data_IF_928768375090
#
_entry.id   IF_928768375090
#
_cell.length_a   1.000
_cell.length_b   1.000
_cell.length_c   1.000
_cell.angle_alpha   90.00
_cell.angle_beta   90.00
_cell.angle_gamma   90.00
#
_symmetry.space_group_name_H-M   'P 1'
#
loop_
_entity.id
_entity.type
_entity.pdbx_description
1 polymer ?
#
# COMPACT_ATOMS: atom_id res chain seq x y z
N UNK A 1 -24.45 0.35 1.39
CA UNK A 1 -24.89 1.83 2.05
C UNK A 1 -26.40 2.37 1.81
N UNK A 2 -26.63 2.46 0.58
CA UNK A 2 -28.24 3.02 0.99
C UNK A 2 -29.44 2.24 1.17
N UNK A 3 -29.36 1.41 0.53
CA UNK A 3 -29.73 0.21 1.63
C UNK A 3 -30.10 -0.23 2.83
N UNK A 4 -29.00 -0.17 3.60
CA UNK A 4 -28.84 0.27 4.68
C UNK A 4 -29.08 1.37 5.94
N UNK A 5 -29.30 2.58 4.69
CA UNK A 5 -30.11 4.01 5.36
C UNK A 5 -31.45 3.35 4.78
N UNK A 6 -32.07 2.76 4.22
CA UNK A 6 -33.36 2.29 4.32
C UNK A 6 -34.48 1.58 4.91
N UNK A 7 -33.08 0.86 6.08
CA UNK A 7 -33.56 -0.25 6.84
C UNK A 7 -33.71 -1.08 6.24
N UNK A 8 -33.14 -1.98 5.07
CA UNK A 8 -33.31 -3.47 4.57
C UNK A 8 -32.20 -3.82 4.81
N UNK A 9 -31.09 -3.56 6.22
CA UNK A 9 -29.94 -3.89 6.62
C UNK A 9 -29.73 -3.77 7.79
N UNK A 10 -29.27 -4.56 8.93
CA UNK A 10 -28.49 -4.61 10.10
C UNK A 10 -27.24 -3.60 10.07
N UNK A 11 -26.91 -4.23 9.14
CA UNK A 11 -25.14 -3.85 9.41
C UNK A 11 -24.69 -3.37 7.91
N UNK A 12 -24.22 -2.65 7.51
CA UNK A 12 -23.40 -2.16 6.36
C UNK A 12 -21.75 -1.77 6.64
N UNK A 13 -21.06 -1.90 5.88
CA UNK A 13 -19.80 -1.22 5.82
C UNK A 13 -19.86 0.38 4.75
N UNK A 14 -19.00 1.31 4.82
CA UNK A 14 -19.00 2.37 4.02
C UNK A 14 -18.31 2.27 3.36
N UNK A 15 -18.68 2.59 2.14
CA UNK A 15 -17.93 3.31 1.03
C UNK A 15 -17.28 4.30 0.85
N UNK A 16 -16.09 4.45 0.18
CA UNK A 16 -15.10 5.71 0.20
C UNK A 16 -16.08 6.98 -0.24
N UNK A 17 -16.87 6.62 -1.62
CA UNK A 17 -17.61 7.93 -1.42
C UNK A 17 -18.57 8.44 -0.97
N UNK A 18 -19.33 7.53 0.41
CA UNK A 18 -20.21 8.01 1.20
C UNK A 18 -19.53 7.92 2.57
N UNK A 19 -18.51 8.35 2.83
CA UNK A 19 -17.73 7.96 4.32
C UNK A 19 -18.03 9.33 5.19
N UNK A 20 -17.70 10.74 4.04
CA UNK A 20 -17.49 12.20 4.99
C UNK A 20 -19.43 11.98 5.56
N UNK A 21 -20.16 11.69 4.60
CA UNK A 21 -21.84 11.56 4.99
C UNK A 21 -21.89 10.97 6.21
N UNK A 22 -21.05 10.08 6.23
CA UNK A 22 -21.52 9.14 7.54
C UNK A 22 -20.46 9.34 9.16
N UNK A 23 -19.18 9.81 8.65
CA UNK A 23 -18.18 9.74 9.38
C UNK A 23 -17.26 11.30 9.55
N UNK A 24 -17.07 11.76 10.61
CA UNK A 24 -16.42 13.09 10.43
C UNK A 24 -15.30 12.58 11.74
N UNK A 25 -13.88 13.35 11.90
CA UNK A 25 -13.04 13.76 12.87
C UNK A 25 -13.99 14.87 13.83
N UNK A 26 -13.87 13.79 14.80
CA UNK A 26 -13.92 14.81 16.38
C UNK A 26 -12.54 15.62 16.09
N UNK A 27 -12.05 16.31 17.50
CA UNK A 27 -11.34 17.22 17.88
C UNK A 27 -9.92 16.75 18.36
N UNK A 28 -10.16 14.96 18.64
CA UNK A 28 -8.87 14.01 19.00
C UNK A 28 -8.38 13.37 17.74
N UNK A 29 -8.75 13.70 16.45
CA UNK A 29 -8.89 12.86 15.22
C UNK A 29 -9.13 11.71 14.79
N UNK A 30 -10.16 11.01 16.08
CA UNK A 30 -10.90 9.77 16.00
C UNK A 30 -12.09 10.04 15.27
N UNK A 31 -12.78 8.51 14.35
CA UNK A 31 -13.50 8.66 13.58
C UNK A 31 -14.86 8.88 14.81
N UNK A 32 -15.85 9.50 14.23
CA UNK A 32 -17.27 9.51 15.06
C UNK A 32 -18.64 9.85 14.03
N UNK A 33 -19.61 9.20 14.14
CA UNK A 33 -20.35 9.57 13.03
C UNK A 33 -21.50 10.65 13.00
N UNK A 34 -21.49 11.55 12.01
CA UNK A 34 -21.98 12.72 11.71
C UNK A 34 -23.29 13.33 12.48
N UNK A 35 -24.28 14.60 12.71
CA UNK A 35 -24.69 14.15 13.34
C UNK A 35 -26.18 13.71 12.95
N UNK A 36 -26.31 13.70 11.75
CA UNK A 36 -27.57 13.01 10.85
C UNK A 36 -27.72 11.89 11.15
N UNK A 37 -26.20 10.98 11.09
CA UNK A 37 -26.30 9.14 11.66
C UNK A 37 -26.64 9.11 12.79
N UNK A 38 -26.46 9.88 13.57
CA UNK A 38 -26.20 9.94 15.15
C UNK A 38 -27.85 10.03 15.28
N UNK A 39 -28.65 10.71 14.94
CA UNK A 39 -30.00 11.42 15.19
C UNK A 39 -30.79 9.96 14.78
N UNK A 40 -30.64 9.32 13.45
CA UNK A 40 -30.85 7.75 12.84
C UNK A 40 -31.08 7.04 13.53
N UNK A 41 -29.93 6.39 14.92
CA UNK A 41 -29.61 5.55 15.80
C UNK A 41 -28.84 4.81 15.18
N UNK A 42 -27.73 4.82 13.82
CA UNK A 42 -26.82 4.67 13.52
C UNK A 42 -25.77 4.40 15.10
N UNK A 43 -24.89 3.16 15.02
CA UNK A 43 -23.86 3.27 15.64
C UNK A 43 -22.78 2.51 14.65
N UNK A 44 -21.54 3.24 15.28
CA UNK A 44 -20.08 3.31 14.38
C UNK A 44 -19.34 2.20 15.10
N UNK A 45 -19.22 1.24 14.51
CA UNK A 45 -17.99 0.40 15.35
C UNK A 45 -16.87 0.05 14.26
N UNK A 46 -15.95 -0.20 14.88
CA UNK A 46 -14.79 0.03 14.41
C UNK A 46 -13.51 -1.03 14.58
N UNK A 47 -12.98 -2.09 13.88
CA UNK A 47 -12.25 -2.38 14.16
C UNK A 47 -10.60 -2.87 13.29
N UNK A 48 -9.34 -3.05 13.77
CA UNK A 48 -8.50 -3.25 13.21
C UNK A 48 -8.68 -5.25 12.66
N UNK A 49 -8.84 -4.97 11.00
CA UNK A 49 -9.17 -6.28 10.39
C UNK A 49 -7.10 -6.87 10.22
N UNK A 50 -7.41 -7.93 10.50
CA UNK A 50 -5.95 -8.87 10.31
C UNK A 50 -5.85 -9.16 8.83
N UNK A 51 -5.54 -8.16 8.31
CA UNK A 51 -4.92 -8.46 6.60
C UNK A 51 -3.89 -7.45 6.80
N UNK A 52 -2.86 -7.84 5.72
CA UNK A 52 -1.77 -7.02 4.83
C UNK A 52 -2.28 -6.91 3.19
N UNK A 53 -1.68 -5.60 3.24
CA UNK A 53 -1.89 -5.23 1.40
C UNK A 53 -0.07 -5.09 1.71
N UNK A 54 0.26 -5.58 0.20
CA UNK A 54 1.13 -5.34 -0.16
C UNK A 54 2.04 -5.57 -1.66
N UNK A 55 3.11 -4.86 -1.55
CA UNK A 55 3.95 -4.97 -3.51
C UNK A 55 4.88 -6.15 -2.87
N UNK A 56 5.06 -6.90 -4.35
CA UNK A 56 5.62 -8.34 -4.17
C UNK A 56 6.70 -7.65 -5.62
N UNK A 57 7.62 -8.52 -5.08
CA UNK A 57 9.03 -8.70 -6.44
C UNK A 57 8.95 -9.96 -6.62
N UNK A 58 9.33 -10.12 -8.14
CA UNK A 58 9.47 -11.19 -8.53
C UNK A 58 10.47 -12.02 -8.37
N UNK A 59 11.59 -12.38 -7.97
CA UNK A 59 12.72 -12.74 -7.17
C UNK A 59 13.50 -13.28 -8.58
N UNK A 60 12.68 -14.19 -9.73
CA UNK A 60 13.59 -14.23 -10.97
C UNK A 60 13.31 -13.68 -11.68
N UNK A 61 13.11 -12.15 -11.60
CA UNK A 61 13.20 -11.40 -12.66
C UNK A 61 14.50 -10.87 -12.61
N UNK A 62 15.27 -10.37 -13.90
CA UNK A 62 16.55 -10.04 -14.11
C UNK A 62 17.05 -8.70 -13.63
N UNK A 63 16.01 -7.75 -13.62
CA UNK A 63 15.67 -6.54 -12.62
C UNK A 63 15.88 -6.30 -11.19
N UNK A 64 14.85 -6.86 -10.95
CA UNK A 64 14.25 -6.34 -9.46
C UNK A 64 14.38 -7.66 -8.73
N UNK A 65 14.22 -8.84 -9.23
CA UNK A 65 14.89 -10.15 -8.51
C UNK A 65 16.43 -10.10 -7.95
N UNK A 66 16.31 -11.63 -7.62
CA UNK A 66 17.60 -12.12 -6.98
C UNK A 66 18.34 -11.05 -5.73
N UNK A 67 19.50 -12.07 -5.52
CA UNK A 67 19.87 -11.10 -4.03
C UNK A 67 21.37 -10.47 -4.36
N UNK A 68 21.58 -9.92 -5.41
CA UNK A 68 22.46 -9.01 -6.00
C UNK A 68 22.49 -7.94 -4.94
N UNK A 69 23.14 -6.64 -4.88
CA UNK A 69 23.18 -5.32 -4.55
C UNK A 69 22.41 -4.43 -5.07
N UNK A 70 22.60 -4.65 -6.29
CA UNK A 70 22.07 -3.74 -7.41
C UNK A 70 20.55 -4.24 -7.09
N UNK A 71 19.66 -5.03 -7.10
CA UNK A 71 18.06 -5.57 -7.10
C UNK A 71 18.10 -5.05 -5.49
N UNK A 72 18.71 -5.43 -4.36
CA UNK A 72 18.40 -4.78 -3.40
C UNK A 72 18.00 -3.98 -3.11
N UNK A 73 18.95 -2.90 -3.61
CA UNK A 73 19.24 -1.29 -3.34
C UNK A 73 18.02 -0.67 -4.54
N UNK A 74 17.56 -1.71 -5.87
CA UNK A 74 16.70 -1.03 -6.38
C UNK A 74 15.41 -1.36 -5.35
N UNK A 75 14.97 -2.62 -4.83
CA UNK A 75 13.52 -2.94 -4.08
C UNK A 75 13.71 -1.78 -2.94
N UNK A 76 14.87 -1.74 -2.35
CA UNK A 76 14.68 -0.64 -1.51
C UNK A 76 14.26 0.94 -1.66
N UNK A 77 15.12 1.09 -2.62
CA UNK A 77 14.51 2.80 -2.82
C UNK A 77 13.49 2.64 -3.37
N UNK A 78 12.69 1.36 -4.28
CA UNK A 78 11.30 1.56 -4.71
C UNK A 78 10.38 1.52 -3.38
N UNK A 79 10.63 0.81 -2.76
CA UNK A 79 9.85 0.83 -0.62
C UNK A 79 9.86 1.94 -0.02
N UNK A 80 10.98 2.64 -0.11
CA UNK A 80 11.52 3.88 0.26
C UNK A 80 10.54 5.11 0.18
N UNK A 81 10.42 5.34 -1.59
CA UNK A 81 9.44 6.30 -2.66
C UNK A 81 8.06 6.09 -2.14
N UNK A 82 7.56 5.15 -2.19
CA UNK A 82 5.90 5.09 -2.38
C UNK A 82 5.80 5.46 -0.84
N UNK A 83 5.16 6.48 -0.83
CA UNK A 83 4.28 7.13 0.67
C UNK A 83 2.77 6.52 0.96
N UNK A 84 2.90 5.75 1.63
CA UNK A 84 1.81 4.42 2.08
C UNK A 84 1.00 5.59 2.89
N UNK A 85 1.20 6.61 3.90
CA UNK A 85 0.58 7.62 4.93
C UNK A 85 -0.04 8.64 3.82
N UNK A 86 0.68 8.75 3.08
CA UNK A 86 -0.38 9.32 1.38
C UNK A 86 -1.33 8.62 0.97
N UNK A 87 -0.91 7.66 0.54
CA UNK A 87 -2.14 7.06 0.31
C UNK A 87 -3.47 6.28 0.90
N UNK A 88 -3.11 6.22 2.18
CA UNK A 88 -4.27 6.06 3.30
C UNK A 88 -5.04 7.45 3.29
N UNK A 89 -4.00 8.65 3.56
CA UNK A 89 -4.90 9.36 3.39
C UNK A 89 -5.80 10.35 2.25
N UNK A 90 -5.13 9.72 1.00
CA UNK A 90 -6.01 10.19 0.17
C UNK A 90 -6.88 9.13 -0.42
N UNK A 91 -7.03 7.67 -0.02
CA UNK A 91 -7.53 6.72 -0.92
C UNK A 91 -8.38 6.30 -0.17
N UNK A 92 -8.17 5.84 1.37
CA UNK A 92 -8.46 5.07 2.42
C UNK A 92 -9.93 5.53 3.42
N UNK A 93 -9.68 7.05 3.43
CA UNK A 93 -9.79 8.22 4.19
C UNK A 93 -9.32 7.75 5.53
N UNK A 94 -8.26 7.85 5.61
CA UNK A 94 -7.25 7.63 6.95
C UNK A 94 -7.60 6.06 7.42
N UNK A 95 -8.53 5.17 7.04
CA UNK A 95 -8.76 3.97 7.34
C UNK A 95 -7.45 2.88 6.99
N UNK A 96 -6.49 2.98 7.50
CA UNK A 96 -5.31 1.98 7.65
C UNK A 96 -4.48 2.42 8.02
N UNK A 97 -3.47 1.50 8.58
CA UNK A 97 -1.53 1.17 9.15
C UNK A 97 -1.04 1.33 8.00
N UNK A 98 -0.06 2.01 7.44
CA UNK A 98 1.53 1.60 7.21
C UNK A 98 1.84 0.67 7.54
N UNK A 99 2.17 -1.02 7.08
CA UNK A 99 2.70 -1.92 7.12
C UNK A 99 4.02 -1.53 7.60
N UNK A 100 4.48 -2.07 8.67
CA UNK A 100 5.83 -2.36 8.84
C UNK A 100 6.49 -3.56 8.90
N UNK A 101 5.87 -4.82 8.76
CA UNK A 101 5.89 -6.20 9.04
C UNK A 101 5.00 -6.85 8.04
N UNK A 102 5.14 -8.25 7.90
CA UNK A 102 3.96 -8.68 7.23
C UNK A 102 2.85 -9.22 8.62
N UNK A 103 2.86 -9.45 9.47
CA UNK A 103 2.37 -9.57 10.85
C UNK A 103 1.30 -8.47 10.87
N UNK A 104 0.27 -8.06 10.85
CA UNK A 104 -0.80 -6.89 11.18
C UNK A 104 -0.90 -6.92 12.65
N UNK A 105 -1.49 -5.48 13.00
CA UNK A 105 -2.04 -5.36 14.42
C UNK A 105 -3.10 -7.07 15.12
N UNK A 106 -2.66 -6.97 16.18
CA UNK A 106 -3.81 -8.09 16.61
C UNK A 106 -3.08 -9.78 16.61
N UNK A 107 -1.94 -9.95 15.94
CA UNK A 107 -2.03 -11.40 15.61
C UNK A 107 -0.60 -11.56 16.15
N UNK A 108 -0.24 -12.45 16.81
CA UNK A 108 0.86 -12.91 17.39
C UNK A 108 2.33 -12.55 16.74
N UNK A 109 2.99 -12.04 17.42
CA UNK A 109 4.66 -11.17 16.91
C UNK A 109 4.40 -10.30 16.57
N UNK A 110 2.93 -9.72 16.50
CA UNK A 110 3.16 -8.17 15.91
C UNK A 110 3.64 -7.32 17.20
N UNK A 111 4.68 -6.79 16.39
CA UNK A 111 5.64 -5.65 17.50
C UNK A 111 5.30 -4.15 17.05
N UNK A 112 4.85 -3.48 18.21
CA UNK A 112 4.90 -1.94 17.74
C UNK A 112 6.24 -1.15 18.29
N UNK A 113 5.97 0.43 17.65
CA UNK A 113 7.03 0.90 18.50
C UNK A 113 8.49 0.91 17.75
N UNK A 114 9.63 1.26 18.36
CA UNK A 114 10.74 1.02 17.71
C UNK A 114 11.14 -0.31 17.07
N UNK A 115 10.37 -1.83 18.09
CA UNK A 115 11.23 -2.90 17.57
C UNK A 115 10.39 -3.03 16.50
N UNK A 116 9.26 -2.67 15.99
CA UNK A 116 8.51 -3.00 14.72
C UNK A 116 8.80 -1.98 13.42
N UNK A 117 9.21 -1.05 13.46
CA UNK A 117 9.38 0.02 12.33
C UNK A 117 10.30 -1.52 11.74
N UNK A 118 9.86 -0.89 10.04
CA UNK A 118 10.93 -1.70 9.34
C UNK A 118 12.17 0.02 8.96
N UNK A 119 13.10 -0.71 8.86
CA UNK A 119 14.55 -0.30 9.22
C UNK A 119 14.82 0.45 7.44
N UNK A 120 14.17 -0.06 6.55
CA UNK A 120 14.37 0.22 5.36
C UNK A 120 13.82 1.87 4.89
N UNK A 121 12.34 1.69 5.22
CA UNK A 121 11.38 2.95 5.19
C UNK A 121 11.91 4.02 6.11
N UNK A 122 12.05 3.40 7.47
CA UNK A 122 11.66 4.53 8.22
C UNK A 122 12.82 4.37 9.60
N UNK A 123 13.19 5.22 10.50
CA UNK A 123 13.81 5.84 11.00
C UNK A 123 13.22 5.87 12.57
N UNK A 124 13.72 5.61 13.66
CA UNK A 124 13.13 6.11 15.14
C UNK A 124 13.90 7.06 15.58
N UNK A 125 13.08 8.37 15.75
CA UNK A 125 13.63 9.78 16.32
C UNK A 125 13.31 9.89 18.05
N UNK A 126 13.48 8.64 18.26
CA UNK A 126 13.25 8.77 20.14
C UNK A 126 11.69 8.97 20.48
N UNK A 127 10.97 8.91 19.71
CA UNK A 127 9.37 8.95 20.12
C UNK A 127 8.51 8.30 18.79
N UNK A 128 8.83 8.44 17.53
CA UNK A 128 8.04 7.63 16.84
C UNK A 128 8.79 7.22 15.50
N UNK A 129 7.83 6.96 14.27
CA UNK A 129 9.05 6.26 13.22
C UNK A 129 8.85 7.37 12.68
N UNK A 130 10.00 8.38 12.04
CA UNK A 130 10.00 8.91 10.83
C UNK A 130 10.71 8.33 9.18
N UNK A 131 9.49 8.24 8.29
CA UNK A 131 10.11 8.34 6.98
C UNK A 131 11.37 8.78 6.52
N UNK A 132 12.05 8.06 5.95
CA UNK A 132 13.47 8.19 5.30
C UNK A 132 12.96 9.49 4.31
N UNK A 133 13.97 10.43 4.28
CA UNK A 133 13.79 10.82 3.55
C UNK A 133 14.54 10.80 1.68
N UNK A 134 13.65 11.68 0.58
CA UNK A 134 13.97 10.52 -0.80
C UNK A 134 15.04 10.64 -1.31
N UNK A 135 15.90 11.34 -0.63
CA UNK A 135 17.59 11.70 -1.32
C UNK A 135 18.12 10.22 -0.98
N UNK A 136 17.64 9.34 0.27
CA UNK A 136 18.08 8.35 0.96
C UNK A 136 17.74 7.15 -0.59
N UNK A 137 16.81 7.35 -0.54
CA UNK A 137 15.94 6.53 -2.07
C UNK A 137 16.67 6.79 -3.53
N UNK A 138 16.98 8.34 -3.65
CA UNK A 138 17.62 8.24 -4.44
C UNK A 138 19.23 8.43 -4.61
N UNK A 139 19.67 8.39 -3.35
CA UNK A 139 20.95 7.46 -3.42
C UNK A 139 21.22 5.71 -3.45
N UNK A 140 20.34 5.29 -3.25
CA UNK A 140 19.95 3.66 -3.52
C UNK A 140 20.29 3.55 -5.12
N UNK A 141 19.08 4.14 -5.84
CA UNK A 141 19.32 4.38 -7.51
C UNK A 141 20.74 4.40 -7.58
N UNK A 142 20.97 6.03 -7.40
CA UNK A 142 23.06 5.48 -7.62
C UNK A 142 23.62 4.81 -7.25
N UNK A 143 23.62 3.87 -6.35
CA UNK A 143 24.15 2.79 -6.03
C UNK A 143 24.05 1.66 -6.78
N UNK A 144 23.10 1.90 -6.95
CA UNK A 144 22.27 0.44 -8.14
C UNK A 144 23.09 0.74 -9.39
N UNK A 145 23.50 1.73 -9.83
CA UNK A 145 23.90 2.04 -11.03
C UNK A 145 22.49 2.95 -11.59
N UNK A 146 21.68 2.64 -11.44
CA UNK A 146 20.40 3.94 -12.10
C UNK A 146 20.24 4.83 -11.55
N UNK A 147 21.40 5.74 -11.92
CA UNK A 147 21.41 7.22 -11.80
C UNK A 147 20.38 8.31 -12.59
N UNK A 148 19.98 9.20 -12.09
CA UNK A 148 18.34 10.21 -12.45
C UNK A 148 17.77 8.48 -13.17
N UNK A 149 17.39 7.63 -12.61
CA UNK A 149 16.81 6.56 -13.18
C UNK A 149 17.24 6.12 -14.84
N UNK A 150 18.28 5.54 -15.28
CA UNK A 150 18.33 5.45 -16.25
C UNK A 150 19.22 4.40 -16.56
N UNK A 151 18.61 3.62 -16.88
CA UNK A 151 18.70 1.91 -17.27
C UNK A 151 20.94 2.08 -17.61
N UNK A 152 21.87 1.89 -16.75
CA UNK A 152 23.14 1.48 -17.54
C UNK A 152 23.16 0.64 -19.02
N UNK A 153 22.73 -0.56 -19.17
CA UNK A 153 23.20 -1.10 -20.02
C UNK A 153 22.36 -0.72 -21.25
N UNK A 154 20.97 -0.15 -21.16
CA UNK A 154 20.09 0.26 -22.58
C UNK A 154 20.39 1.94 -22.20
N UNK A 155 20.82 3.01 -21.52
CA UNK A 155 20.87 4.21 -21.90
C UNK A 155 19.21 4.62 -22.26
N UNK A 156 18.30 3.87 -21.21
CA UNK A 156 17.42 4.39 -21.53
C UNK A 156 16.47 4.26 -20.32
N UNK A 157 15.67 5.23 -19.76
CA UNK A 157 15.14 5.08 -18.78
C UNK A 157 14.07 4.17 -17.98
N UNK A 158 14.56 3.94 -17.16
CA UNK A 158 14.19 2.42 -16.30
C UNK A 158 12.97 2.40 -16.26
N UNK A 159 12.12 0.81 -16.57
CA UNK A 159 10.83 0.70 -16.89
C UNK A 159 10.74 -0.03 -16.23
N UNK A 160 9.68 -0.31 -15.61
CA UNK A 160 9.37 -1.10 -14.35
C UNK A 160 7.87 -1.76 -14.52
N UNK A 161 7.33 -2.81 -14.92
CA UNK A 161 6.34 -3.23 -14.80
C UNK A 161 5.47 -3.82 -13.58
N UNK A 162 4.05 -3.55 -13.10
CA UNK A 162 3.34 -3.10 -11.82
C UNK A 162 2.44 -3.80 -12.36
N UNK A 163 1.84 -4.86 -12.14
CA UNK A 163 0.66 -5.73 -12.34
C UNK A 163 -0.47 -5.53 -11.42
N UNK A 164 -1.40 -5.68 -11.68
CA UNK A 164 -2.34 -5.42 -10.69
C UNK A 164 -4.07 -5.88 -10.98
N UNK A 165 -4.58 -6.42 -10.06
CA UNK A 165 -5.97 -6.78 -10.35
C UNK A 165 -6.93 -5.34 -9.95
N UNK A 166 -7.50 -5.01 -11.15
CA UNK A 166 -8.80 -3.92 -11.23
C UNK A 166 -9.90 -3.86 -12.11
N UNK A 167 -10.86 -3.33 -11.46
CA UNK A 167 -12.08 -3.32 -12.22
C UNK A 167 -12.03 -2.12 -13.17
N UNK A 168 -10.98 -1.36 -13.32
CA UNK A 168 -10.66 -0.27 -14.67
C UNK A 168 -11.73 0.91 -13.59
N UNK A 169 -12.03 1.35 -12.85
CA UNK A 169 -12.66 2.25 -11.91
C UNK A 169 -11.95 3.79 -12.20
N UNK A 170 -12.71 5.02 -11.73
CA UNK A 170 -12.42 6.15 -11.84
C UNK A 170 -11.19 6.39 -10.49
N UNK A 171 -11.62 5.17 -9.68
CA UNK A 171 -10.77 5.45 -8.52
C UNK A 171 -9.53 4.57 -8.66
N UNK A 172 -9.44 3.59 -9.20
CA UNK A 172 -8.27 2.98 -10.07
C UNK A 172 -7.63 3.91 -11.18
N UNK A 173 -8.18 4.62 -11.76
CA UNK A 173 -7.26 5.67 -12.53
C UNK A 173 -6.26 6.52 -11.74
N UNK A 174 -6.83 7.00 -11.05
CA UNK A 174 -6.01 8.35 -9.74
C UNK A 174 -5.15 7.17 -8.80
N UNK A 175 -5.23 6.04 -8.18
CA UNK A 175 -4.40 5.14 -7.75
C UNK A 175 -3.01 5.18 -8.55
N UNK A 176 -3.29 4.54 -9.95
CA UNK A 176 -2.52 4.17 -10.97
C UNK A 176 -1.36 5.87 -11.29
N UNK A 177 -2.16 7.02 -11.31
CA UNK A 177 -1.46 8.07 -11.73
C UNK A 177 -0.84 8.48 -10.44
N UNK A 178 -1.76 8.43 -9.11
CA UNK A 178 -0.53 8.32 -8.20
C UNK A 178 0.76 7.75 -7.91
N UNK A 179 0.47 6.73 -8.44
CA UNK A 179 1.53 5.35 -8.09
C UNK A 179 2.33 5.80 -8.98
N UNK A 180 2.84 5.91 -10.26
CA UNK A 180 3.32 6.81 -11.54
C UNK A 180 4.21 7.87 -10.80
N UNK A 181 3.36 8.62 -10.19
CA UNK A 181 3.96 9.82 -9.26
C UNK A 181 5.18 9.42 -8.39
N UNK A 182 4.58 8.30 -7.44
CA UNK A 182 5.80 8.09 -6.41
C UNK A 182 6.96 7.45 -7.79
N UNK A 183 6.97 6.57 -8.30
CA UNK A 183 8.27 6.30 -9.29
C UNK A 183 9.02 7.07 -10.19
N UNK A 184 7.79 8.49 -10.55
CA UNK A 184 8.52 9.23 -11.34
C UNK A 184 9.32 10.12 -10.35
N UNK A 185 10.03 9.54 -8.94
CA UNK A 185 10.24 10.62 -8.03
C UNK A 185 12.01 10.12 -8.00
N UNK A 186 12.44 8.81 -8.44
CA UNK A 186 13.52 8.19 -8.80
C UNK A 186 13.85 8.33 -10.25
N UNK A 187 12.61 8.45 -11.18
CA UNK A 187 13.61 8.81 -12.73
C UNK A 187 12.88 7.48 -13.39
N UNK A 188 12.01 6.27 -12.28
CA UNK A 188 11.41 5.20 -12.92
C UNK A 188 10.02 5.64 -13.79
N UNK A 189 9.97 5.09 -14.77
CA UNK A 189 8.71 4.43 -15.89
C UNK A 189 8.00 3.45 -15.20
N UNK A 190 6.74 4.24 -14.74
CA UNK A 190 5.94 3.04 -14.33
C UNK A 190 4.94 2.30 -15.26
N UNK A 191 5.42 1.31 -15.67
CA UNK A 191 4.12 0.44 -16.47
C UNK A 191 2.97 -0.46 -16.19
N UNK A 192 2.28 0.33 -15.67
CA UNK A 192 0.68 -0.51 -14.91
C UNK A 192 0.03 -1.43 -16.18
N UNK A 193 0.03 -2.64 -15.73
CA UNK A 193 -1.12 -3.62 -16.07
C UNK A 193 -1.67 -4.45 -15.52
N UNK A 194 -3.22 -3.82 -15.84
CA UNK A 194 -4.26 -3.93 -14.88
C UNK A 194 -4.86 -5.19 -16.08
N UNK A 195 -5.36 -6.01 -14.77
CA UNK A 195 -6.27 -7.40 -15.41
C UNK A 195 -7.06 -7.72 -14.69
N UNK A 196 -7.73 -8.52 -14.66
CA UNK A 196 -8.84 -9.20 -14.43
C UNK A 196 -8.91 -10.19 -13.16
N UNK A 197 -9.46 -10.18 -12.26
CA UNK A 197 -8.44 -10.89 -10.82
C UNK A 197 -7.68 -12.56 -11.03
N UNK A 198 -8.52 -12.92 -12.04
CA UNK A 198 -8.63 -14.62 -12.42
C UNK A 198 -7.06 -14.75 -13.21
N UNK A 199 -6.60 -13.79 -14.17
CA UNK A 199 -5.88 -13.65 -15.28
C UNK A 199 -4.65 -13.05 -14.20
N UNK A 200 -5.02 -12.17 -13.43
CA UNK A 200 -4.19 -11.66 -12.61
C UNK A 200 -3.40 -12.85 -11.64
N UNK A 201 -4.13 -12.98 -11.00
CA UNK A 201 -3.95 -14.67 -9.99
C UNK A 201 -2.91 -15.53 -10.75
N UNK A 202 -3.28 -15.96 -12.08
CA UNK A 202 -2.69 -16.48 -13.12
C UNK A 202 -1.06 -16.50 -13.37
N UNK A 203 -0.95 -15.17 -13.78
CA UNK A 203 0.23 -14.25 -14.17
C UNK A 203 0.88 -14.28 -12.82
N UNK A 204 0.65 -14.22 -11.82
CA UNK A 204 1.50 -14.21 -10.39
C UNK A 204 2.21 -15.73 -10.18
N UNK A 205 0.93 -16.76 -10.11
CA UNK A 205 1.14 -18.10 -10.08
C UNK A 205 2.14 -18.81 -11.27
N UNK A 206 2.79 -18.02 -11.91
CA UNK A 206 3.43 -18.76 -13.61
C UNK A 206 4.52 -17.92 -13.47
N UNK A 207 4.64 -16.63 -12.35
CA UNK A 207 6.19 -15.76 -12.55
C UNK A 207 6.06 -14.80 -13.83
N UNK A 208 4.92 -14.53 -14.67
CA UNK A 208 4.37 -13.80 -14.99
C UNK A 208 4.27 -12.19 -15.01
N UNK A 209 4.99 -11.66 -14.22
CA UNK A 209 5.05 -10.35 -13.48
C UNK A 209 6.59 -10.26 -12.82
N UNK A 210 6.59 -8.58 -12.81
CA UNK A 210 7.92 -8.08 -12.19
C UNK A 210 7.49 -7.68 -11.09
N UNK A 211 6.72 -6.22 -10.66
CA UNK A 211 6.13 -6.06 -9.21
C UNK A 211 4.57 -6.08 -9.66
N UNK A 212 4.17 -6.34 -8.63
CA UNK A 212 2.67 -6.69 -8.03
C UNK A 212 2.10 -6.39 -7.25
N UNK A 213 1.07 -6.06 -6.98
CA UNK A 213 -0.04 -5.72 -5.59
C UNK A 213 -0.60 -7.06 -5.43
N UNK A 214 -0.90 -6.96 -4.23
CA UNK A 214 -1.21 -8.40 -4.08
C UNK A 214 -1.97 -7.76 -1.83
N UNK A 215 -2.26 -8.82 -1.55
CA UNK A 215 -3.36 -8.58 0.09
C UNK A 215 -3.31 -10.45 0.59
N UNK A 216 -3.33 -10.62 1.70
CA UNK A 216 -3.63 -11.76 2.74
C UNK A 216 -4.95 -10.49 3.68
N UNK A 217 -6.15 -11.58 3.87
CA UNK A 217 -6.63 -11.51 4.58
C UNK A 217 -6.96 -13.05 5.42
N UNK A 218 -6.29 -12.73 6.92
CA UNK A 218 -6.32 -14.08 8.05
C UNK A 218 -7.39 -14.87 7.85
N UNK A 219 -7.41 -16.15 7.37
CA UNK A 219 -8.99 -16.80 7.77
C UNK A 219 -8.52 -16.99 9.80
N UNK A 220 -7.78 -17.25 10.13
CA UNK A 220 -7.68 -17.16 11.88
C UNK A 220 -6.53 -16.46 11.95
N UNK A 221 -6.37 -15.87 13.49
CA UNK A 221 -5.65 -14.99 14.18
C UNK A 221 -4.33 -15.66 14.42
N UNK A 222 -3.34 -16.30 13.38
CA UNK A 222 -2.19 -16.55 13.76
C UNK A 222 -1.10 -16.73 12.97
N UNK A 223 0.02 -15.90 13.01
CA UNK A 223 0.69 -15.49 12.06
C UNK A 223 1.27 -16.21 11.04
N UNK A 224 0.83 -17.61 11.32
CA UNK A 224 1.53 -18.77 10.56
C UNK A 224 0.59 -18.59 8.72
N UNK A 225 -0.58 -17.55 9.22
CA UNK A 225 -1.49 -17.69 8.14
C UNK A 225 -0.65 -16.20 6.85
N UNK A 226 0.66 -15.66 7.52
CA UNK A 226 1.12 -14.62 6.66
C UNK A 226 2.41 -15.12 6.57
#
# INVERSE_FOLDING_TARGET
WNKFLQGYYDYSGISADSFDQAVQLNDQGKPVLTPAMKQQQIRLQTTVSPSVYYIGFNMLDPIVGGDSKRARDLRQAIAMTIDYEEYIALFMNGRGIAANSPIPPGIFGFQAGQAGINPTVYQWDGKQAQRRPLSAAQALMKQAGYVGGIDPATKKPLVIHYDVSSGGGADDKARFQWMRKQLAKLGIQLDIRSTQYNRFRDKVKTGQVQMFSWGWLADYPDPENF
#
